data_IF_729669863112
#
_entry.id   IF_729669863112
#
_cell.length_a   1.000
_cell.length_b   1.000
_cell.length_c   1.000
_cell.angle_alpha   90.00
_cell.angle_beta   90.00
_cell.angle_gamma   90.00
#
_symmetry.space_group_name_H-M   'P 1'
#
loop_
_entity.id
_entity.type
_entity.pdbx_description
1 polymer ?
#
# COMPACT_ATOMS: atom_id res chain seq x y z
N UNK A 1 0.66 12.79 10.26
CA UNK A 1 -0.65 13.75 9.40
C UNK A 1 -0.87 15.13 11.17
N UNK A 2 -1.00 14.77 12.11
CA UNK A 2 -0.88 16.10 12.62
C UNK A 2 0.14 16.93 13.19
N UNK A 3 1.11 16.25 13.22
CA UNK A 3 2.47 17.53 12.84
C UNK A 3 2.59 17.98 11.34
N UNK A 4 2.67 17.56 10.42
CA UNK A 4 1.94 17.84 9.03
C UNK A 4 1.06 19.40 9.19
N UNK A 5 0.19 18.60 9.68
CA UNK A 5 -1.30 20.13 9.89
C UNK A 5 -0.20 21.09 10.73
N UNK A 6 -0.03 21.13 11.93
CA UNK A 6 0.80 22.18 12.22
C UNK A 6 1.86 22.88 11.69
N UNK A 7 2.77 22.21 10.82
CA UNK A 7 3.59 22.56 10.03
C UNK A 7 3.30 23.55 8.76
N UNK A 8 2.20 22.99 8.31
CA UNK A 8 1.25 23.54 7.22
C UNK A 8 0.33 23.98 7.40
N UNK A 9 -0.26 25.39 7.98
CA UNK A 9 -1.56 25.78 8.57
C UNK A 9 -2.40 25.87 7.21
N UNK A 10 -1.77 25.83 6.07
CA UNK A 10 -2.86 26.49 4.62
C UNK A 10 -3.58 25.38 4.28
N UNK A 11 -2.70 23.94 4.90
CA UNK A 11 -3.36 22.37 4.50
C UNK A 11 -3.70 22.15 5.73
N UNK A 12 -3.96 22.55 6.83
CA UNK A 12 -4.14 21.59 8.22
C UNK A 12 -5.62 21.33 7.96
N UNK A 13 -6.72 22.03 7.46
CA UNK A 13 -8.16 21.89 7.53
C UNK A 13 -7.79 20.42 6.73
N UNK A 14 -7.37 20.16 5.42
CA UNK A 14 -7.58 18.92 4.69
C UNK A 14 -6.69 17.94 5.54
N UNK A 15 -5.37 17.99 6.36
CA UNK A 15 -4.99 17.33 6.86
C UNK A 15 -5.72 15.99 8.02
N UNK A 16 -5.86 17.83 8.72
CA UNK A 16 -7.90 16.90 10.03
C UNK A 16 -8.34 16.05 9.58
N UNK A 17 -8.93 16.80 8.17
CA UNK A 17 -10.45 16.14 7.61
C UNK A 17 -10.15 14.71 6.79
N UNK A 18 -8.70 14.37 6.66
CA UNK A 18 -8.69 13.13 5.99
C UNK A 18 -8.01 12.47 7.23
N UNK A 19 -7.39 12.63 8.06
CA UNK A 19 -7.01 12.21 9.39
C UNK A 19 -8.90 11.01 9.64
N UNK A 20 -9.67 12.12 10.02
CA UNK A 20 -10.73 11.53 10.52
C UNK A 20 -11.59 10.39 9.14
N UNK A 21 -10.68 10.24 8.35
CA UNK A 21 -11.84 9.28 7.48
C UNK A 21 -10.50 7.81 7.06
N UNK A 22 -9.67 8.07 7.55
CA UNK A 22 -8.57 7.14 7.52
C UNK A 22 -8.76 5.92 8.63
N UNK A 23 -9.33 4.68 8.51
CA UNK A 23 -9.38 3.83 8.84
C UNK A 23 -8.09 2.84 8.99
N UNK A 24 -8.11 2.09 10.15
CA UNK A 24 -6.47 0.83 10.06
C UNK A 24 -7.18 -0.29 9.59
N UNK A 25 -6.88 -1.11 9.02
CA UNK A 25 -7.04 -2.41 9.34
C UNK A 25 -6.47 -3.43 9.69
N UNK A 26 -5.39 -2.96 10.16
CA UNK A 26 -4.47 -4.26 10.58
C UNK A 26 -5.49 -4.06 12.02
N UNK A 27 -5.74 -3.54 13.10
CA UNK A 27 -6.45 -3.80 14.40
C UNK A 27 -7.26 -5.02 14.06
N UNK A 28 -8.49 -4.44 13.14
CA UNK A 28 -9.05 -5.87 12.72
C UNK A 28 -8.43 -7.18 12.32
N UNK A 29 -7.35 -6.86 11.03
CA UNK A 29 -7.16 -8.50 11.18
C UNK A 29 -6.55 -9.26 12.15
N UNK A 30 -5.62 -8.76 13.04
CA UNK A 30 -5.18 -8.99 14.33
C UNK A 30 -6.21 -9.40 15.42
N UNK A 31 -7.22 -8.81 15.47
CA UNK A 31 -8.22 -9.57 16.59
C UNK A 31 -9.13 -10.61 15.52
N UNK A 32 -9.21 -10.69 14.76
CA UNK A 32 -10.20 -11.59 13.65
C UNK A 32 -9.83 -12.28 13.28
N UNK A 33 -9.24 -12.25 12.05
CA UNK A 33 -8.39 -12.98 10.98
C UNK A 33 -6.69 -13.65 11.43
N UNK A 34 -7.08 -14.60 10.98
CA UNK A 34 -5.56 -15.91 10.65
C UNK A 34 -5.70 -16.85 9.94
N UNK A 35 -4.79 -16.90 9.12
CA UNK A 35 -4.31 -18.16 8.02
C UNK A 35 -3.23 -18.65 8.73
N UNK A 36 -2.81 -20.25 8.17
CA UNK A 36 -1.55 -20.80 8.65
C UNK A 36 -0.50 -19.98 8.04
N UNK A 37 -0.90 -20.15 6.23
CA UNK A 37 0.13 -19.05 5.85
C UNK A 37 0.39 -18.07 5.88
N UNK A 38 -0.06 -16.92 6.84
CA UNK A 38 0.43 -15.74 7.03
C UNK A 38 2.17 -15.72 8.06
N UNK A 39 1.84 -16.87 8.42
CA UNK A 39 3.32 -17.25 9.34
C UNK A 39 3.23 -16.07 10.52
N UNK A 40 2.51 -16.28 11.41
CA UNK A 40 2.82 -15.06 11.90
C UNK A 40 2.67 -13.60 11.49
N UNK A 41 2.66 -12.87 10.57
CA UNK A 41 2.54 -11.70 9.91
C UNK A 41 0.90 -11.92 9.59
N UNK A 42 1.02 -9.88 9.85
CA UNK A 42 -0.24 -9.30 9.38
C UNK A 42 -0.06 -7.97 8.32
N UNK A 43 1.33 -8.40 7.80
CA UNK A 43 1.49 -7.37 6.70
C UNK A 43 0.60 -7.69 5.31
N UNK A 44 0.22 -6.43 4.45
CA UNK A 44 -1.11 -6.74 3.24
C UNK A 44 -0.61 -7.90 2.49
N UNK A 45 0.96 -8.69 2.73
CA UNK A 45 1.44 -9.36 1.29
C UNK A 45 1.36 -10.96 2.38
N UNK A 46 1.04 -11.07 3.70
CA UNK A 46 0.64 -11.99 4.38
C UNK A 46 -0.44 -12.79 4.59
N UNK A 47 -1.42 -11.49 4.92
CA UNK A 47 -2.89 -11.42 4.77
C UNK A 47 -3.64 -11.72 3.40
N UNK A 48 -2.83 -10.64 2.55
CA UNK A 48 -3.81 -10.69 0.82
C UNK A 48 -3.95 -12.00 0.40
N UNK A 49 -2.89 -12.76 -0.07
CA UNK A 49 -3.02 -14.14 -1.12
C UNK A 49 -3.74 -14.88 -0.10
N UNK A 50 -4.07 -14.51 1.38
CA UNK A 50 -4.61 -16.21 2.02
C UNK A 50 -6.18 -15.37 1.62
N UNK A 51 -6.59 -14.41 1.37
CA UNK A 51 -8.23 -13.56 0.68
C UNK A 51 -8.42 -13.85 -0.51
N UNK A 52 -7.66 -13.11 -1.15
CA UNK A 52 -7.79 -12.76 -2.63
C UNK A 52 -6.45 -13.30 -3.66
N UNK A 53 -6.07 -14.52 -3.33
CA UNK A 53 -4.76 -15.21 -4.38
C UNK A 53 -4.49 -14.36 -5.59
N UNK A 54 -5.60 -14.05 -6.49
CA UNK A 54 -5.71 -12.92 -7.58
C UNK A 54 -4.92 -12.17 -7.67
N UNK A 55 -5.35 -11.41 -6.24
CA UNK A 55 -4.51 -9.85 -6.17
C UNK A 55 -2.85 -10.21 -5.17
N UNK A 56 -2.05 -11.92 -5.26
CA UNK A 56 -0.79 -11.63 -4.95
C UNK A 56 0.11 -10.38 -6.20
N UNK A 57 1.36 -10.64 -5.30
CA UNK A 57 2.33 -9.49 -6.10
C UNK A 57 3.29 -9.77 -7.07
N UNK A 58 2.83 -11.54 -7.07
CA UNK A 58 4.31 -12.72 -7.69
C UNK A 58 4.54 -12.28 -9.22
N UNK A 59 3.30 -11.11 -10.03
CA UNK A 59 3.18 -10.55 -11.48
C UNK A 59 3.69 -9.47 -11.26
N UNK A 60 4.77 -8.60 -10.00
CA UNK A 60 4.70 -7.09 -10.30
C UNK A 60 6.54 -7.00 -10.22
N UNK A 61 7.04 -6.33 -11.16
CA UNK A 61 8.10 -6.00 -11.00
C UNK A 61 8.53 -5.24 -9.88
N UNK A 62 7.97 -4.53 -9.06
CA UNK A 62 8.37 -4.08 -7.99
C UNK A 62 7.43 -4.27 -7.00
N UNK A 63 7.41 -5.71 -6.04
CA UNK A 63 6.19 -6.24 -5.03
C UNK A 63 6.77 -5.95 -3.54
N UNK A 64 7.60 -4.76 -3.34
CA UNK A 64 7.78 -4.54 -2.37
C UNK A 64 8.25 -3.31 -1.71
N UNK A 65 7.83 -2.80 -0.40
CA UNK A 65 8.33 -1.74 -0.03
C UNK A 65 9.82 -1.07 0.04
N UNK A 66 10.37 -1.98 0.15
CA UNK A 66 12.06 -2.09 0.31
C UNK A 66 12.35 -1.62 -1.73
N UNK A 67 11.60 -2.78 -2.16
CA UNK A 67 11.73 -2.53 -3.90
C UNK A 67 11.47 -1.13 -4.29
N UNK A 68 10.23 -0.51 -4.00
CA UNK A 68 9.41 0.78 -4.18
C UNK A 68 10.83 1.93 -3.97
N UNK A 69 11.22 1.79 -2.76
CA UNK A 69 12.08 2.98 -2.17
C UNK A 69 13.84 2.42 -3.39
N UNK A 70 14.00 1.79 -3.11
CA UNK A 70 14.82 1.55 -4.47
C UNK A 70 14.52 2.16 -6.20
N UNK A 71 13.55 1.42 -6.35
CA UNK A 71 12.98 2.12 -7.55
C UNK A 71 12.54 3.79 -7.55
N UNK A 72 12.27 4.15 -7.07
CA UNK A 72 12.06 5.74 -6.29
C UNK A 72 13.47 6.50 -6.42
N UNK A 73 14.50 5.80 -5.88
CA UNK A 73 15.50 6.62 -5.80
C UNK A 73 16.55 6.51 -6.75
N UNK A 74 16.03 5.42 -7.88
CA UNK A 74 16.75 5.45 -9.33
C UNK A 74 16.11 6.61 -10.01
N UNK A 75 14.55 6.04 -9.77
CA UNK A 75 13.58 7.41 -10.64
C UNK A 75 14.02 8.97 -10.68
N UNK A 76 14.69 9.39 -9.71
CA UNK A 76 14.70 10.63 -9.23
C UNK A 76 16.41 11.30 -9.71
N UNK A 77 17.14 10.20 -9.77
CA UNK A 77 19.15 10.41 -10.28
C UNK A 77 19.09 10.84 -11.60
N UNK A 78 19.79 11.85 -11.58
CA UNK A 78 19.61 12.86 -12.60
C UNK A 78 20.55 12.04 -14.37
N UNK A 79 20.86 10.81 -13.66
CA UNK A 79 21.63 9.91 -15.44
C UNK A 79 20.57 8.87 -15.29
N UNK A 80 19.34 8.69 -15.16
CA UNK A 80 18.50 7.80 -15.29
C UNK A 80 17.86 8.49 -16.83
N UNK A 81 18.18 7.50 -17.67
CA UNK A 81 17.63 7.80 -18.96
C UNK A 81 15.77 7.75 -19.14
N UNK A 82 15.60 8.72 -19.95
CA UNK A 82 14.39 8.92 -19.82
C UNK A 82 13.38 7.63 -20.30
N UNK A 83 13.86 6.78 -21.01
CA UNK A 83 13.16 5.33 -21.09
C UNK A 83 13.03 4.13 -19.49
N UNK A 84 14.59 4.25 -19.08
CA UNK A 84 13.90 3.68 -17.77
C UNK A 84 13.53 4.66 -16.65
N UNK A 85 13.06 5.86 -16.48
CA UNK A 85 12.32 6.20 -15.90
C UNK A 85 10.55 6.31 -15.42
N UNK A 86 10.39 6.00 -17.45
CA UNK A 86 9.01 5.71 -17.86
C UNK A 86 9.13 4.08 -17.38
N UNK A 87 9.59 3.07 -17.43
CA UNK A 87 9.28 2.41 -16.69
C UNK A 87 9.43 1.63 -15.18
N UNK A 88 10.17 2.37 -14.38
CA UNK A 88 9.87 2.96 -13.45
C UNK A 88 9.09 3.34 -12.74
N UNK A 89 8.44 4.17 -13.18
CA UNK A 89 6.65 5.16 -12.69
C UNK A 89 6.05 4.18 -13.52
N UNK A 90 5.89 3.44 -14.31
CA UNK A 90 5.04 2.44 -14.72
C UNK A 90 4.95 0.86 -13.52
N UNK A 91 5.89 0.92 -13.12
CA UNK A 91 6.29 -0.12 -12.31
C UNK A 91 5.75 0.11 -10.78
N UNK A 92 6.27 1.34 -10.32
CA UNK A 92 5.75 1.86 -9.35
C UNK A 92 3.83 2.11 -9.04
N UNK A 93 3.38 2.56 -10.42
CA UNK A 93 2.00 2.69 -10.44
C UNK A 93 0.85 1.81 -10.34
N UNK A 94 1.49 0.39 -11.17
CA UNK A 94 1.35 -0.46 -11.14
C UNK A 94 1.15 -1.60 -9.37
N UNK A 95 2.15 -0.99 -8.67
CA UNK A 95 2.50 -1.41 -7.44
C UNK A 95 1.28 -0.33 -6.47
N UNK A 96 1.43 0.62 -6.56
CA UNK A 96 0.44 1.53 -5.92
C UNK A 96 -1.01 0.75 -6.16
N UNK A 97 -1.52 0.75 -7.41
CA UNK A 97 -2.82 0.48 -7.96
C UNK A 97 -3.04 -0.93 -6.86
N UNK A 98 -2.14 -2.06 -7.29
CA UNK A 98 -2.29 -2.81 -6.12
C UNK A 98 -2.58 -3.61 -4.85
N UNK A 99 -1.52 -2.70 -4.35
CA UNK A 99 -1.80 -1.48 -2.40
C UNK A 99 -3.39 -0.94 -1.80
N UNK A 100 -3.61 -0.42 -3.29
CA UNK A 100 -5.34 -0.04 -3.45
C UNK A 100 -6.05 -0.77 -3.35
N UNK A 101 -6.15 -1.46 -4.39
CA UNK A 101 -7.32 -2.61 -4.65
C UNK A 101 -7.14 -3.52 -3.55
N UNK A 102 -6.06 -4.16 -3.33
CA UNK A 102 -5.76 -5.00 -2.13
C UNK A 102 -6.29 -4.43 -0.45
N UNK A 103 -6.30 -3.36 -0.44
CA UNK A 103 -7.11 -2.49 0.74
C UNK A 103 -8.43 -2.62 0.85
N UNK A 104 -8.96 -2.42 -0.62
CA UNK A 104 -10.34 -2.59 -0.94
C UNK A 104 -10.97 -3.77 -0.52
N UNK A 105 -10.43 -4.81 -1.22
CA UNK A 105 -10.61 -6.72 -0.71
C UNK A 105 -10.50 -6.57 0.01
N UNK A 106 -9.71 -6.46 1.10
CA UNK A 106 -9.62 -7.13 2.09
C UNK A 106 -10.68 -6.30 3.15
N UNK A 107 -11.07 -4.97 3.59
CA UNK A 107 -12.08 -4.30 3.78
C UNK A 107 -13.72 -4.84 4.01
N UNK A 108 -13.85 -5.28 2.24
CA UNK A 108 -14.93 -5.81 1.67
C UNK A 108 -15.23 -7.36 2.14
N UNK A 109 -14.02 -8.16 2.51
CA UNK A 109 -13.81 -9.33 3.07
C UNK A 109 -14.31 -9.19 4.71
N UNK A 110 -13.98 -8.38 5.46
CA UNK A 110 -13.74 -7.68 6.86
C UNK A 110 -15.22 -7.59 7.02
N UNK A 111 -15.87 -7.14 6.29
CA UNK A 111 -17.49 -6.44 6.14
C UNK A 111 -18.65 -7.81 5.85
N UNK A 112 -18.24 -8.99 5.43
CA UNK A 112 -18.46 -9.95 4.94
C UNK A 112 -19.51 -10.01 3.93
N UNK A 113 -19.06 -8.40 3.11
CA UNK A 113 -19.15 -8.19 1.62
C UNK A 113 -18.65 -9.26 0.84
N UNK A 114 -19.10 -10.32 0.16
CA UNK A 114 -18.83 -11.24 -0.72
C UNK A 114 -18.31 -11.07 -2.16
#
# INVERSE_FOLDING_TARGET
MAELADAFPEQAQALRAAMERIFDLLPVARAHYYHPEMRGSWSIKAVLPTIAPDLAYDDLKVADGGMAQEAFAELIQADTSVQRREDIRDALLRYCERDTLAMVRLALFFEGAR
#
